data_IF_312197524890
#
_entry.id   IF_312197524890
#
_cell.length_a   1.000
_cell.length_b   1.000
_cell.length_c   1.000
_cell.angle_alpha   90.00
_cell.angle_beta   90.00
_cell.angle_gamma   90.00
#
_symmetry.space_group_name_H-M   'P 1'
#
loop_
_entity.id
_entity.type
_entity.pdbx_description
1 polymer ?
#
# COMPACT_ATOMS: atom_id res chain seq x y z
N UNK A 1 14.87 -2.80 21.86
CA UNK A 1 15.11 -2.94 20.35
C UNK A 1 13.41 -2.85 19.49
N UNK A 2 13.40 -2.09 18.80
CA UNK A 2 12.10 -2.09 17.96
C UNK A 2 12.27 -3.38 17.07
N UNK A 3 11.22 -4.11 16.99
CA UNK A 3 11.24 -5.39 16.10
C UNK A 3 11.66 -4.91 14.35
N UNK A 4 12.65 -5.09 13.82
CA UNK A 4 11.84 -4.27 12.45
C UNK A 4 11.01 -5.00 11.67
N UNK A 5 9.91 -4.65 11.36
CA UNK A 5 8.70 -4.66 10.21
C UNK A 5 9.34 -5.76 9.04
N UNK A 6 8.48 -6.70 9.29
CA UNK A 6 8.88 -8.14 8.76
C UNK A 6 7.73 -7.75 7.60
N UNK A 7 8.30 -7.63 6.07
CA UNK A 7 7.44 -7.58 5.00
C UNK A 7 7.00 -8.63 4.20
N UNK A 8 5.60 -9.10 4.61
CA UNK A 8 5.28 -10.93 4.48
C UNK A 8 5.51 -11.16 3.18
N UNK A 9 5.51 -10.33 2.38
CA UNK A 9 5.26 -10.86 0.60
C UNK A 9 6.63 -11.77 0.35
N UNK A 10 8.28 -11.06 0.82
CA UNK A 10 9.18 -10.60 0.38
C UNK A 10 9.51 -10.04 -1.07
N UNK A 11 11.01 -9.69 -1.55
CA UNK A 11 11.19 -8.88 -2.33
C UNK A 11 11.76 -9.76 -3.37
N UNK A 12 11.44 -11.28 -3.94
CA UNK A 12 11.70 -12.09 -4.80
C UNK A 12 11.81 -11.11 -6.29
N UNK A 13 11.81 -11.66 -7.65
CA UNK A 13 11.23 -11.16 -8.91
C UNK A 13 9.73 -11.03 -9.26
N UNK A 14 9.25 -12.02 -8.68
CA UNK A 14 7.91 -12.86 -8.74
C UNK A 14 6.63 -11.40 -7.79
N UNK A 15 7.21 -11.39 -7.18
CA UNK A 15 6.73 -10.44 -6.18
C UNK A 15 6.58 -9.13 -6.69
N UNK A 16 7.88 -8.35 -7.63
CA UNK A 16 7.89 -6.99 -8.26
C UNK A 16 6.94 -6.95 -9.55
N UNK A 17 6.92 -8.12 -10.20
CA UNK A 17 5.60 -8.01 -10.84
C UNK A 17 4.35 -8.56 -10.50
N UNK A 18 4.29 -8.49 -9.43
CA UNK A 18 3.00 -8.73 -9.17
C UNK A 18 2.67 -6.91 -8.24
N UNK A 19 3.43 -6.38 -7.90
CA UNK A 19 3.64 -5.13 -7.27
C UNK A 19 3.57 -4.17 -8.73
N UNK A 20 4.22 -4.11 -9.57
CA UNK A 20 4.17 -3.54 -10.89
C UNK A 20 2.25 -3.77 -11.42
N UNK A 21 1.82 -4.93 -11.26
CA UNK A 21 0.45 -5.34 -11.82
C UNK A 21 -0.93 -4.46 -10.78
N UNK A 22 -0.46 -4.50 -9.42
CA UNK A 22 -0.83 -3.89 -8.54
C UNK A 22 -0.61 -2.21 -9.10
N UNK A 23 0.37 -1.71 -8.67
CA UNK A 23 0.19 0.06 -9.78
C UNK A 23 -0.18 0.39 -11.04
N UNK A 24 -0.42 -1.11 -11.66
CA UNK A 24 -1.26 -0.38 -13.03
C UNK A 24 -2.58 -0.84 -12.66
N UNK A 25 -2.94 -0.99 -11.81
CA UNK A 25 -4.54 -1.64 -11.32
C UNK A 25 -5.02 -0.38 -10.48
N UNK A 26 -4.07 0.61 -9.63
CA UNK A 26 -4.77 0.98 -8.62
C UNK A 26 -4.11 3.07 -8.73
N UNK A 27 -3.09 2.84 -9.38
CA UNK A 27 -1.98 4.26 -9.71
C UNK A 27 -3.21 5.61 -10.19
N UNK A 28 -4.00 5.15 -11.33
CA UNK A 28 -4.91 5.80 -11.85
C UNK A 28 -6.21 6.41 -10.82
N UNK A 29 -6.44 5.22 -9.95
CA UNK A 29 -7.94 5.37 -8.81
C UNK A 29 -6.89 6.38 -8.25
N UNK A 30 -6.35 5.96 -7.47
CA UNK A 30 -5.56 6.60 -6.33
C UNK A 30 -5.21 8.30 -7.05
N UNK A 31 -4.69 8.53 -7.44
CA UNK A 31 -4.22 9.58 -8.58
C UNK A 31 -5.77 10.49 -8.26
N UNK A 32 -6.39 9.82 -9.21
CA UNK A 32 -7.56 11.01 -9.11
C UNK A 32 -8.42 11.49 -7.51
N UNK A 33 -7.74 10.73 -6.46
CA UNK A 33 -8.45 11.11 -4.91
C UNK A 33 -6.93 12.54 -4.52
N UNK A 34 -6.08 12.65 -5.19
CA UNK A 34 -5.08 13.42 -4.67
C UNK A 34 -5.08 14.46 -5.58
N UNK A 35 -5.40 15.98 -4.84
CA UNK A 35 -5.61 17.36 -5.38
C UNK A 35 -4.00 17.68 -4.90
N UNK A 36 -3.39 17.91 -6.76
CA UNK A 36 -2.37 18.91 -6.85
C UNK A 36 -2.40 20.01 -7.21
N UNK A 37 -1.53 21.38 -6.49
CA UNK A 37 -1.08 22.74 -6.88
C UNK A 37 -0.09 22.28 -7.86
N UNK A 38 -0.13 23.14 -8.99
CA UNK A 38 1.49 23.30 -10.14
C UNK A 38 2.49 23.02 -9.22
N UNK A 39 3.58 22.90 -9.84
CA UNK A 39 4.64 22.90 -9.22
C UNK A 39 4.91 22.19 -7.73
N UNK A 40 4.08 21.17 -6.90
CA UNK A 40 3.95 21.08 -5.66
C UNK A 40 5.08 20.32 -5.32
N UNK A 41 5.64 20.26 -4.36
CA UNK A 41 6.87 19.35 -4.38
C UNK A 41 6.47 18.12 -2.77
N UNK A 42 6.69 16.98 -3.04
CA UNK A 42 5.55 15.59 -2.67
C UNK A 42 7.06 15.13 -2.24
N UNK A 43 6.64 14.09 -1.49
CA UNK A 43 7.07 13.17 -0.24
C UNK A 43 6.03 11.99 -1.03
N UNK A 44 6.98 10.69 -1.42
CA UNK A 44 6.39 9.44 -1.27
C UNK A 44 7.22 8.61 -0.45
N UNK A 45 6.36 8.13 1.00
CA UNK A 45 7.66 7.00 1.90
C UNK A 45 7.29 5.75 1.87
N UNK A 46 7.58 5.05 1.65
CA UNK A 46 7.65 3.40 1.04
C UNK A 46 7.37 3.82 -0.51
N UNK A 47 8.24 4.15 -1.27
CA UNK A 47 8.14 4.30 -2.63
C UNK A 47 7.66 2.54 -3.10
N UNK A 48 8.58 1.93 -2.90
CA UNK A 48 8.84 0.70 -3.96
C UNK A 48 9.33 1.17 -4.84
N UNK A 49 8.84 0.32 -5.86
CA UNK A 49 9.97 0.66 -7.63
C UNK A 49 9.41 1.60 -8.02
N UNK A 50 9.03 3.04 -7.13
CA UNK A 50 8.90 4.36 -7.48
C UNK A 50 7.54 4.93 -8.70
N UNK A 51 7.00 3.80 -8.77
CA UNK A 51 5.74 3.95 -9.82
C UNK A 51 5.01 4.64 -9.53
N UNK A 52 4.40 5.11 -8.48
CA UNK A 52 3.47 5.94 -7.98
C UNK A 52 4.09 7.51 -7.70
N UNK A 53 5.38 7.29 -7.16
CA UNK A 53 6.51 8.45 -7.17
C UNK A 53 6.34 9.32 -8.86
N UNK A 54 6.62 8.18 -9.61
CA UNK A 54 6.20 8.59 -11.63
C UNK A 54 5.32 9.53 -11.74
N UNK A 55 4.15 8.78 -11.10
CA UNK A 55 2.97 9.02 -11.34
C UNK A 55 2.59 10.38 -10.57
N UNK A 56 2.99 10.84 -9.32
CA UNK A 56 3.01 12.16 -9.21
C UNK A 56 3.24 12.90 -9.11
N UNK A 57 5.17 12.99 -9.65
CA UNK A 57 6.21 13.90 -10.38
C UNK A 57 5.35 14.48 -11.23
N UNK A 58 5.31 13.35 -12.50
CA UNK A 58 3.91 13.39 -13.74
C UNK A 58 2.87 14.89 -13.66
N UNK A 59 2.17 13.95 -12.42
CA UNK A 59 0.93 15.26 -11.93
C UNK A 59 1.29 16.25 -11.46
N UNK A 60 2.37 16.77 -11.14
CA UNK A 60 2.87 17.84 -10.26
C UNK A 60 3.24 18.66 -11.19
N UNK A 61 4.12 18.28 -12.60
CA UNK A 61 4.05 19.21 -13.89
C UNK A 61 5.51 19.81 -13.28
N UNK A 62 5.92 21.13 -14.40
CA UNK A 62 6.96 21.48 -14.44
C UNK A 62 7.10 22.63 -12.96
N UNK A 63 7.85 22.35 -12.81
CA UNK A 63 8.68 22.87 -11.38
C UNK A 63 8.45 22.86 -9.90
N UNK A 64 7.64 21.36 -10.44
CA UNK A 64 7.62 20.47 -9.28
C UNK A 64 8.68 19.58 -8.50
N UNK A 65 8.40 18.98 -7.48
CA UNK A 65 9.41 18.11 -7.08
C UNK A 65 9.07 16.87 -6.49
N UNK A 66 9.63 15.51 -6.64
CA UNK A 66 8.79 14.41 -5.98
C UNK A 66 10.36 13.25 -4.94
N UNK A 67 10.00 13.47 -4.02
CA UNK A 67 11.52 12.10 -3.08
C UNK A 67 10.41 11.13 -2.74
N UNK A 68 10.76 10.01 -3.70
CA UNK A 68 10.27 8.79 -2.82
C UNK A 68 11.37 8.41 -1.88
N UNK A 69 11.44 7.27 -0.77
CA UNK A 69 11.93 6.73 0.59
C UNK A 69 11.69 5.43 0.38
N UNK A 70 12.70 4.72 -0.40
CA UNK A 70 12.79 3.09 0.03
C UNK A 70 13.71 2.34 0.98
N UNK A 71 12.80 1.94 1.78
CA UNK A 71 13.99 1.05 3.03
C UNK A 71 14.87 -0.32 2.10
N UNK A 72 14.23 -0.94 1.46
CA UNK A 72 15.06 -2.09 0.14
C UNK A 72 15.63 -2.19 -0.48
N UNK A 73 17.06 -2.52 -0.69
CA UNK A 73 17.73 -2.56 -1.54
C UNK A 73 17.73 -2.36 -3.04
N UNK A 74 17.04 -3.50 -3.21
CA UNK A 74 16.68 -4.04 -4.74
C UNK A 74 15.64 -2.72 -5.28
N UNK A 75 14.57 -2.40 -4.45
CA UNK A 75 13.29 -1.88 -4.83
C UNK A 75 14.29 -0.16 -5.09
N UNK A 76 14.85 -0.10 -4.62
CA UNK A 76 15.13 1.32 -4.38
C UNK A 76 15.99 1.62 -5.82
N UNK A 77 17.26 0.37 -5.83
CA UNK A 77 17.97 0.50 -6.83
C UNK A 77 17.31 0.58 -8.01
N UNK A 78 16.08 -0.15 -8.30
CA UNK A 78 15.13 -0.18 -9.62
C UNK A 78 14.19 1.54 -9.75
N UNK A 79 14.26 1.98 -8.41
CA UNK A 79 13.60 3.04 -8.44
C UNK A 79 14.62 4.01 -9.46
N UNK A 80 15.84 4.23 -8.78
CA UNK A 80 16.97 5.34 -8.81
C UNK A 80 17.11 5.32 -10.40
N UNK A 81 17.05 4.10 -11.73
CA UNK A 81 17.57 4.46 -12.72
C UNK A 81 15.84 5.16 -13.32
N UNK A 82 15.14 5.51 -12.77
CA UNK A 82 14.12 6.46 -13.12
C UNK A 82 14.22 7.99 -12.46
N UNK A 83 15.18 8.19 -12.11
CA UNK A 83 15.61 9.82 -11.45
C UNK A 83 16.02 10.49 -12.54
N UNK A 84 15.07 12.29 -12.49
CA UNK A 84 15.28 13.09 -12.79
C UNK A 84 15.62 13.97 -12.13
N UNK A 85 15.52 15.30 -12.84
CA UNK A 85 15.86 16.76 -11.89
C UNK A 85 14.94 16.92 -10.74
N UNK A 86 13.68 16.55 -11.45
CA UNK A 86 12.57 16.97 -10.62
C UNK A 86 11.73 15.62 -9.83
N UNK A 87 12.94 14.22 -10.18
CA UNK A 87 12.11 12.91 -9.42
C UNK A 87 13.33 12.61 -8.73
N UNK A 88 13.37 12.28 -7.10
CA UNK A 88 14.64 11.33 -6.71
C UNK A 88 14.21 10.40 -5.89
N UNK A 89 15.09 9.42 -5.86
CA UNK A 89 14.73 8.66 -4.73
C UNK A 89 16.09 8.01 -4.14
N UNK A 90 15.76 8.12 -3.04
CA UNK A 90 16.54 7.60 -1.40
C UNK A 90 16.21 6.99 -0.70
N UNK A 91 17.23 6.44 -0.34
CA UNK A 91 17.41 5.25 0.49
C UNK A 91 17.02 5.32 1.64
N UNK A 92 16.30 5.19 2.81
CA UNK A 92 15.50 5.28 4.16
C UNK A 92 14.57 4.34 4.90
N UNK A 93 14.30 4.90 6.10
CA UNK A 93 13.75 4.70 6.82
C UNK A 93 12.39 5.48 7.66
N UNK A 94 11.09 4.74 7.26
CA UNK A 94 10.15 5.29 7.65
C UNK A 94 9.83 5.98 8.65
N UNK A 95 11.13 5.57 9.93
CA UNK A 95 10.98 6.34 11.56
C UNK A 95 12.05 6.45 11.64
N UNK A 96 12.85 7.21 10.59
CA UNK A 96 13.72 7.90 10.63
C UNK A 96 14.52 8.71 9.01
N UNK A 97 12.90 9.07 8.49
CA UNK A 97 13.36 10.24 7.10
C UNK A 97 14.60 10.81 6.74
N UNK A 98 15.44 10.09 5.82
CA UNK A 98 16.53 10.88 5.67
C UNK A 98 16.62 12.34 4.60
N UNK A 99 15.89 13.17 5.20
CA UNK A 99 15.85 14.55 4.81
C UNK A 99 16.97 15.75 4.75
N UNK A 100 17.59 16.36 4.04
CA UNK A 100 18.45 17.61 4.15
C UNK A 100 17.67 18.41 5.15
N UNK A 101 17.91 19.70 5.58
CA UNK A 101 17.72 20.47 6.78
C UNK A 101 16.91 21.33 5.82
N UNK A 102 16.90 21.65 4.51
CA UNK A 102 16.09 22.25 3.28
C UNK A 102 14.96 21.42 3.30
N UNK A 103 14.60 20.73 3.65
CA UNK A 103 13.56 19.65 3.19
C UNK A 103 12.93 19.32 4.48
N UNK A 104 13.14 19.55 5.35
CA UNK A 104 11.56 19.43 7.11
C UNK A 104 11.03 20.44 6.82
N UNK A 105 10.08 20.23 6.41
CA UNK A 105 8.98 21.09 6.43
C UNK A 105 8.78 21.66 5.25
N UNK A 106 8.81 21.41 4.39
CA UNK A 106 9.15 22.37 2.55
C UNK A 106 8.29 20.90 1.63
N UNK A 107 7.77 20.16 1.87
CA UNK A 107 6.57 19.11 1.41
C UNK A 107 5.32 19.93 1.41
N UNK A 108 4.54 20.20 0.29
CA UNK A 108 3.27 20.38 0.17
C UNK A 108 2.58 19.40 0.59
N UNK A 109 3.02 17.43 0.20
CA UNK A 109 2.24 17.05 -0.16
C UNK A 109 3.06 15.72 0.49
N UNK A 110 2.47 14.96 1.32
CA UNK A 110 3.38 13.60 1.99
C UNK A 110 2.34 12.48 2.05
N UNK A 111 2.87 11.92 1.06
CA UNK A 111 1.80 10.12 0.51
C UNK A 111 2.43 9.27 0.75
N UNK A 112 1.70 8.10 1.30
CA UNK A 112 2.19 6.97 1.92
C UNK A 112 1.28 5.63 1.59
N UNK A 113 1.42 4.63 0.71
CA UNK A 113 0.38 3.39 0.51
C UNK A 113 1.36 2.12 0.51
N UNK A 114 0.46 0.99 1.45
CA UNK A 114 1.11 -0.35 1.66
C UNK A 114 2.20 -0.31 2.67
N UNK A 115 2.13 0.84 3.12
CA UNK A 115 3.32 0.79 4.63
C UNK A 115 2.81 0.52 5.81
N UNK A 116 1.57 1.27 6.69
CA UNK A 116 1.57 1.24 8.28
C UNK A 116 1.51 0.14 8.00
N UNK A 117 0.47 -0.90 7.21
CA UNK A 117 -0.24 -2.14 7.75
C UNK A 117 1.58 -3.38 8.08
N UNK A 118 2.54 -2.92 7.46
CA UNK A 118 4.15 -3.61 8.27
C UNK A 118 4.62 -2.89 9.14
N UNK A 119 4.26 -1.93 9.63
CA UNK A 119 5.17 -1.26 10.38
C UNK A 119 4.90 -1.24 11.95
N UNK A 120 5.58 -1.40 13.18
CA UNK A 120 5.29 -1.67 14.88
C UNK A 120 5.04 -0.48 15.32
N UNK A 121 5.29 0.56 14.60
CA UNK A 121 4.52 2.17 15.40
C UNK A 121 4.66 2.85 14.41
N UNK A 122 3.29 2.77 13.24
CA UNK A 122 2.71 3.41 12.60
C UNK A 122 2.72 5.22 12.73
N UNK A 123 2.32 5.52 14.29
CA UNK A 123 2.22 6.73 15.16
C UNK A 123 3.77 7.44 14.38
N UNK A 124 4.77 6.90 15.10
CA UNK A 124 5.87 7.15 14.91
C UNK A 124 6.72 7.79 13.18
N UNK A 125 5.88 6.91 12.66
CA UNK A 125 6.09 7.32 11.08
C UNK A 125 5.15 8.21 10.60
N UNK A 126 4.39 8.60 11.30
CA UNK A 126 3.74 9.68 10.78
C UNK A 126 3.99 10.99 11.25
N UNK A 127 4.61 10.69 12.80
CA UNK A 127 5.35 12.24 13.04
C UNK A 127 6.70 12.30 12.62
N UNK A 128 7.13 11.14 11.62
CA UNK A 128 8.61 12.26 11.07
C UNK A 128 7.80 12.26 9.62
N UNK A 129 6.56 11.82 8.57
CA UNK A 129 6.01 12.02 7.84
C UNK A 129 5.51 13.89 7.80
N UNK A 130 5.05 13.93 8.99
CA UNK A 130 4.71 15.20 9.45
C UNK A 130 5.46 16.12 9.87
N UNK A 131 6.86 15.79 10.37
CA UNK A 131 8.10 16.98 10.04
C UNK A 131 8.73 17.10 8.91
N UNK A 132 8.55 16.06 7.87
CA UNK A 132 9.08 16.94 6.33
C UNK A 132 7.79 17.63 5.55
N UNK A 133 6.53 17.59 6.28
CA UNK A 133 4.99 18.60 5.77
C UNK A 133 5.56 19.94 6.13
N UNK A 134 5.34 20.97 5.03
CA UNK A 134 4.82 22.80 5.69
C UNK A 134 3.51 22.64 6.54
N UNK A 135 3.79 23.65 7.22
CA UNK A 135 2.19 24.01 7.39
C UNK A 135 1.34 24.64 6.79
N UNK A 136 -0.09 23.64 7.21
CA UNK A 136 -0.79 23.52 6.08
C UNK A 136 -0.80 22.53 4.69
N UNK A 137 0.52 22.29 4.53
CA UNK A 137 0.45 21.08 4.04
C UNK A 137 -0.76 19.85 4.28
N UNK A 138 -0.56 18.77 3.09
CA UNK A 138 -1.44 17.71 3.18
C UNK A 138 -0.46 16.29 3.59
N UNK A 139 -1.06 15.40 3.77
CA UNK A 139 -0.68 14.23 4.31
C UNK A 139 -1.81 13.32 3.88
N UNK A 140 -1.22 12.14 3.19
CA UNK A 140 -2.13 11.52 2.49
C UNK A 140 -2.02 9.82 3.11
N UNK A 141 -2.87 9.33 3.71
CA UNK A 141 -1.87 7.72 3.91
C UNK A 141 -3.11 6.68 2.79
N UNK A 142 -3.01 5.67 2.70
CA UNK A 142 -3.40 4.65 1.86
C UNK A 142 -3.12 3.14 2.16
N UNK A 143 -4.24 2.72 3.20
CA UNK A 143 -3.96 1.12 3.30
C UNK A 143 -4.82 0.62 3.37
N UNK A 144 -4.82 -1.04 3.51
CA UNK A 144 -5.77 -2.15 3.04
C UNK A 144 -6.47 -2.36 4.73
N UNK A 145 -7.88 -2.49 4.36
CA UNK A 145 -8.57 -3.42 5.47
C UNK A 145 -8.66 -4.84 5.11
N UNK A 146 -8.11 -6.07 5.40
CA UNK A 146 -8.02 -7.30 5.19
C UNK A 146 -9.46 -7.75 5.14
N UNK A 147 -10.60 -7.31 6.32
CA UNK A 147 -11.79 -7.67 6.57
C UNK A 147 -12.77 -7.03 5.72
N UNK A 148 -12.26 -6.29 4.84
CA UNK A 148 -13.86 -5.75 3.63
C UNK A 148 -13.57 -6.45 2.79
N UNK A 149 -12.57 -7.40 2.44
CA UNK A 149 -12.42 -8.56 1.14
C UNK A 149 -13.60 -9.05 0.63
N UNK A 150 -14.69 -9.04 -0.32
CA UNK A 150 -15.70 -9.62 -0.76
C UNK A 150 -15.42 -9.89 -1.64
N UNK A 151 -15.73 -11.77 -2.02
CA UNK A 151 -16.11 -12.50 -3.08
C UNK A 151 -17.14 -13.03 -3.53
N UNK A 152 -17.87 -12.57 -4.90
CA UNK A 152 -19.62 -13.41 -4.83
C UNK A 152 -19.17 -13.47 -6.28
N UNK A 153 -20.37 -15.11 -6.47
CA UNK A 153 -20.39 -15.94 -4.97
C UNK A 153 -18.93 -15.92 -4.76
N UNK A 154 -19.31 -16.03 -3.08
CA UNK A 154 -18.00 -17.21 -2.17
C UNK A 154 -17.55 -18.03 -3.06
N UNK A 155 -16.14 -18.34 -3.15
CA UNK A 155 -15.94 -19.64 -3.54
C UNK A 155 -15.89 -20.03 -2.16
N UNK A 156 -16.12 -21.89 -2.37
CA UNK A 156 -15.97 -22.80 -1.16
C UNK A 156 -14.36 -22.33 -0.42
N UNK A 157 -14.50 -22.58 1.67
CA UNK A 157 -13.57 -22.19 1.91
C UNK A 157 -12.52 -21.11 1.45
N UNK A 158 -13.21 -20.12 1.31
CA UNK A 158 -12.56 -18.82 0.94
C UNK A 158 -12.44 -18.00 2.39
N UNK A 159 -13.42 -17.77 2.70
CA UNK A 159 -13.57 -17.39 4.14
C UNK A 159 -12.57 -18.01 4.99
N UNK A 160 -12.49 -19.37 5.61
CA UNK A 160 -10.97 -19.71 6.19
C UNK A 160 -9.97 -19.50 5.97
N UNK A 161 -9.89 -19.29 4.38
CA UNK A 161 -8.17 -19.00 3.53
C UNK A 161 -7.73 -17.82 3.85
N UNK A 162 -8.82 -16.74 3.64
CA UNK A 162 -8.65 -15.38 3.87
C UNK A 162 -8.60 -15.01 5.38
N UNK A 163 -9.40 -15.94 6.26
CA UNK A 163 -9.16 -15.55 7.91
C UNK A 163 -7.71 -15.92 8.14
N UNK A 164 -6.85 -17.15 7.43
CA UNK A 164 -5.76 -17.46 7.70
C UNK A 164 -4.76 -16.58 7.24
N UNK A 165 -4.90 -16.16 6.26
CA UNK A 165 -4.11 -14.54 5.43
C UNK A 165 -3.83 -13.67 6.16
N UNK A 166 -5.32 -13.04 6.69
CA UNK A 166 -5.08 -11.61 8.26
C UNK A 166 -4.83 -12.42 8.97
N UNK A 167 -4.18 -13.87 9.88
CA UNK A 167 -3.83 -14.30 10.68
C UNK A 167 -2.43 -13.89 10.95
N UNK A 168 -1.76 -14.51 9.42
CA UNK A 168 -0.43 -14.11 9.07
C UNK A 168 -0.03 -12.95 9.36
N UNK A 169 -0.76 -11.82 9.24
CA UNK A 169 -0.55 -10.41 9.41
C UNK A 169 0.34 -10.31 10.83
N UNK A 170 -0.71 -10.72 11.29
CA UNK A 170 -0.79 -10.34 12.78
C UNK A 170 0.09 -11.37 13.55
N UNK A 171 0.36 -12.89 13.13
CA UNK A 171 1.72 -13.51 13.71
C UNK A 171 2.22 -12.81 13.46
N UNK A 172 2.88 -11.91 12.40
CA UNK A 172 4.14 -11.35 12.61
C UNK A 172 4.82 -9.82 12.98
N UNK A 173 3.65 -9.49 13.79
CA UNK A 173 3.61 -8.22 14.44
C UNK A 173 2.83 -7.55 13.36
N UNK A 174 2.31 -7.65 12.18
CA UNK A 174 1.45 -6.58 11.10
C UNK A 174 0.20 -6.62 11.28
N UNK A 175 -0.03 -4.87 11.23
CA UNK A 175 -1.64 -4.80 11.28
C UNK A 175 -2.33 -4.41 9.87
N UNK A 176 -3.25 -5.91 9.42
CA UNK A 176 -4.11 -6.11 8.41
C UNK A 176 -5.27 -5.19 8.60
N UNK A 177 -5.68 -4.79 9.81
CA UNK A 177 -6.72 -3.73 9.73
C UNK A 177 -6.49 -2.58 9.82
N UNK A 178 -5.26 -1.83 9.44
CA UNK A 178 -4.56 -0.58 9.38
C UNK A 178 -5.71 0.60 9.18
N UNK A 179 -5.92 0.50 7.74
CA UNK A 179 -6.81 1.36 6.72
C UNK A 179 -7.99 1.91 7.50
N UNK A 180 -8.84 1.03 8.26
CA UNK A 180 -10.06 1.40 9.05
C UNK A 180 -9.58 2.36 10.26
N UNK A 181 -8.13 2.91 10.64
CA UNK A 181 -7.52 3.05 11.56
C UNK A 181 -7.01 4.56 11.55
N UNK A 182 -6.57 4.70 9.69
CA UNK A 182 -5.99 5.71 9.02
C UNK A 182 -6.60 6.99 9.56
N UNK A 183 -7.66 7.72 9.43
CA UNK A 183 -8.39 8.90 9.84
C UNK A 183 -8.11 9.16 11.38
N UNK A 184 -8.29 7.99 12.38
CA UNK A 184 -7.73 8.24 14.00
C UNK A 184 -6.53 8.37 14.54
N UNK A 185 -5.48 7.51 13.02
CA UNK A 185 -4.35 8.06 13.71
C UNK A 185 -3.41 9.20 12.59
N UNK A 186 -4.23 9.89 12.07
CA UNK A 186 -3.86 11.19 11.82
C UNK A 186 -4.66 12.49 12.97
N UNK A 187 -5.75 12.13 13.59
CA UNK A 187 -6.43 12.81 14.73
C UNK A 187 -5.43 12.92 15.73
N UNK A 188 -4.88 11.77 16.06
CA UNK A 188 -4.26 11.74 17.22
C UNK A 188 -2.82 11.87 17.27
N UNK A 189 -2.14 12.46 16.06
CA UNK A 189 -1.12 13.03 15.87
C UNK A 189 -1.08 14.84 15.25
N UNK A 190 -2.16 15.44 15.62
CA UNK A 190 -2.73 16.62 15.49
C UNK A 190 -2.71 17.26 14.55
N UNK A 191 -3.39 16.13 13.33
CA UNK A 191 -3.91 16.59 12.04
C UNK A 191 -5.19 17.24 12.23
N UNK A 192 -5.98 18.39 11.76
CA UNK A 192 -6.98 18.79 11.11
C UNK A 192 -7.55 18.58 9.70
N UNK A 193 -8.75 19.43 9.48
CA UNK A 193 -9.42 18.89 8.48
C UNK A 193 -9.31 17.41 7.70
N UNK A 194 -9.40 16.43 9.11
CA UNK A 194 -8.85 14.88 8.28
C UNK A 194 -10.23 14.26 8.10
N UNK A 195 -10.40 13.94 6.41
CA UNK A 195 -11.48 12.99 5.92
C UNK A 195 -10.80 11.64 5.96
N UNK A 196 -11.85 10.84 5.31
CA UNK A 196 -11.54 9.49 5.12
C UNK A 196 -12.62 9.31 3.56
N UNK A 197 -11.66 8.55 2.72
CA UNK A 197 -12.58 7.94 1.48
C UNK A 197 -11.67 6.81 1.35
N UNK A 198 -12.51 6.27 -0.07
CA UNK A 198 -12.17 4.68 -0.36
C UNK A 198 -11.86 4.68 -1.77
N UNK A 199 -10.73 4.21 -1.97
CA UNK A 199 -10.42 4.00 -3.58
C UNK A 199 -11.38 2.28 -3.80
N UNK A 200 -12.16 2.14 -5.19
CA UNK A 200 -12.10 0.66 -5.36
C UNK A 200 -11.48 0.45 -5.74
N UNK A 201 -10.99 -0.73 -4.99
CA UNK A 201 -9.96 -2.06 -5.61
C UNK A 201 -10.74 -3.77 -5.66
N UNK A 202 -11.49 -3.64 -6.55
CA UNK A 202 -12.42 -4.77 -7.30
C UNK A 202 -12.05 -5.01 -8.89
N UNK A 203 -13.35 -5.74 -9.37
CA UNK A 203 -13.34 -6.03 -10.50
C UNK A 203 -14.97 -6.96 -10.79
N UNK A 204 -15.16 -7.36 -12.10
CA UNK A 204 -16.57 -8.31 -12.46
C UNK A 204 -15.41 -9.15 -13.57
N UNK A 205 -16.23 -10.55 -13.44
CA UNK A 205 -15.63 -11.12 -14.56
C UNK A 205 -16.17 -10.50 -15.97
N UNK A 206 -16.01 -10.54 -16.86
CA UNK A 206 -15.58 -9.30 -18.09
C UNK A 206 -15.16 -8.53 -18.18
N UNK A 207 -14.67 -7.54 -17.15
CA UNK A 207 -13.86 -6.28 -17.70
C UNK A 207 -12.62 -6.72 -17.82
N UNK A 208 -11.62 -5.87 -18.39
CA UNK A 208 -10.47 -6.02 -18.89
C UNK A 208 -9.80 -6.18 -17.48
N UNK A 209 -9.63 -5.75 -16.57
CA UNK A 209 -8.78 -5.65 -15.57
C UNK A 209 -8.89 -6.96 -14.62
N UNK A 210 -9.73 -7.83 -14.74
CA UNK A 210 -10.54 -8.80 -13.88
C UNK A 210 -9.61 -10.14 -13.58
N UNK A 211 -8.86 -10.02 -14.97
CA UNK A 211 -7.82 -11.43 -14.94
C UNK A 211 -6.33 -10.88 -14.20
N UNK A 212 -6.00 -9.67 -14.19
CA UNK A 212 -4.51 -9.02 -13.63
C UNK A 212 -5.18 -8.41 -11.96
N UNK A 213 -6.55 -8.61 -11.94
CA UNK A 213 -7.22 -8.48 -10.18
C UNK A 213 -6.74 -9.91 -9.89
N UNK A 214 -7.25 -10.82 -10.10
CA UNK A 214 -7.67 -12.56 -9.41
C UNK A 214 -6.43 -12.66 -9.39
N UNK A 215 -5.38 -12.39 -10.39
CA UNK A 215 -3.87 -13.27 -10.22
C UNK A 215 -3.19 -12.42 -9.39
N UNK A 216 -3.35 -11.04 -9.07
CA UNK A 216 -2.91 -10.47 -8.36
C UNK A 216 -3.14 -10.89 -6.44
N UNK A 217 -4.82 -11.68 -6.33
CA UNK A 217 -5.29 -11.86 -5.79
C UNK A 217 -4.90 -13.07 -4.92
N UNK A 218 -4.99 -14.33 -5.99
CA UNK A 218 -4.19 -15.60 -5.81
C UNK A 218 -2.79 -15.42 -5.23
N UNK A 219 -2.03 -14.70 -5.85
CA UNK A 219 -0.70 -14.63 -5.60
C UNK A 219 0.06 -14.17 -4.29
N UNK A 220 -0.91 -13.36 -4.12
CA UNK A 220 -0.29 -12.21 -2.36
C UNK A 220 -0.81 -13.14 -1.76
N UNK A 221 -2.26 -14.31 -1.70
CA UNK A 221 -2.24 -15.24 -0.40
C UNK A 221 -1.61 -16.12 -0.84
N UNK A 222 -0.90 -16.62 -1.91
CA UNK A 222 0.51 -17.92 -2.15
C UNK A 222 1.78 -16.99 -1.43
N UNK A 223 2.14 -16.21 -1.29
CA UNK A 223 3.06 -15.67 -0.65
C UNK A 223 2.88 -16.30 1.06
N UNK A 224 2.22 -15.98 1.54
CA UNK A 224 1.95 -15.86 3.11
C UNK A 224 1.37 -17.81 3.03
N UNK A 225 1.77 -18.67 1.98
CA UNK A 225 1.12 -19.98 2.53
C UNK A 225 1.91 -21.00 2.96
N UNK A 226 3.56 -20.21 3.66
CA UNK A 226 4.42 -21.08 4.53
C UNK A 226 4.20 -20.14 5.82
N UNK A 227 3.80 -19.32 5.92
CA UNK A 227 3.41 -18.70 7.45
C UNK A 227 2.48 -19.15 7.91
N UNK A 228 1.35 -19.35 6.95
CA UNK A 228 -0.14 -19.77 7.47
C UNK A 228 0.13 -21.13 7.98
N UNK A 229 0.73 -22.28 7.35
CA UNK A 229 0.85 -23.47 7.47
C UNK A 229 1.72 -24.17 8.45
N UNK A 230 2.88 -23.33 8.52
CA UNK A 230 3.85 -23.15 9.73
C UNK A 230 3.16 -22.55 11.03
N UNK A 231 2.22 -21.73 11.44
CA UNK A 231 1.32 -21.45 12.43
C UNK A 231 0.12 -22.00 12.72
N UNK A 232 0.05 -22.63 12.22
CA UNK A 232 -1.33 -23.90 12.09
C UNK A 232 -2.36 -23.17 11.90
N UNK A 233 -2.46 -21.84 11.21
CA UNK A 233 -3.68 -21.62 10.54
C UNK A 233 -4.55 -21.42 9.77
N UNK A 234 -4.67 -22.44 9.27
CA UNK A 234 -4.78 -23.57 8.40
C UNK A 234 -3.91 -24.58 7.61
N UNK A 235 -4.81 -26.08 7.92
CA UNK A 235 -4.21 -27.11 7.40
C UNK A 235 -3.76 -27.12 5.93
N UNK A 236 -2.68 -27.98 5.38
CA UNK A 236 -2.55 -27.74 3.84
C UNK A 236 -2.93 -28.37 2.94
N UNK A 237 -3.93 -29.17 2.98
CA UNK A 237 -5.38 -29.84 2.82
C UNK A 237 -6.50 -28.57 2.11
N UNK A 238 -6.99 -27.88 3.41
CA UNK A 238 -8.03 -27.21 3.34
C UNK A 238 -7.51 -25.96 2.63
N UNK A 239 -5.78 -25.63 2.30
CA UNK A 239 -5.35 -24.67 2.21
C UNK A 239 -5.09 -24.84 0.32
N UNK A 240 -4.96 -26.04 -0.35
CA UNK A 240 -5.00 -26.27 -1.33
C UNK A 240 -6.54 -26.32 -1.63
N UNK A 241 -7.34 -26.99 -1.21
CA UNK A 241 -8.74 -27.09 -1.58
C UNK A 241 -9.48 -25.43 -2.27
N UNK A 242 -9.18 -24.54 -0.94
CA UNK A 242 -9.61 -23.22 -0.87
C UNK A 242 -9.08 -22.65 -1.96
N UNK A 243 -7.61 -22.82 -2.20
CA UNK A 243 -7.09 -22.19 -3.41
C UNK A 243 -7.53 -22.52 -5.03
N UNK A 244 -7.97 -23.93 -4.74
CA UNK A 244 -8.47 -24.53 -6.38
C UNK A 244 -9.65 -23.93 -6.66
N UNK A 245 -10.47 -24.15 -5.47
CA UNK A 245 -12.00 -23.15 -5.64
C UNK A 245 -11.74 -21.61 -5.87
N UNK A 246 -10.94 -20.74 -5.37
CA UNK A 246 -10.63 -19.67 -5.83
C UNK A 246 -10.15 -19.60 -7.05
N UNK A 247 -9.13 -20.32 -7.86
CA UNK A 247 -8.63 -20.43 -9.33
C UNK A 247 -9.85 -20.73 -9.46
N UNK A 248 -11.28 -21.59 -9.53
CA UNK A 248 -11.86 -22.03 -10.34
C UNK A 248 -13.05 -21.10 -10.57
N UNK A 249 -13.18 -20.05 -9.49
CA UNK A 249 -13.94 -19.31 -9.28
C UNK A 249 -13.70 -17.84 -10.16
N UNK A 250 -12.39 -17.99 -10.59
CA UNK A 250 -12.02 -16.30 -11.24
C UNK A 250 -12.50 -16.80 -12.79
N UNK A 251 -13.28 -17.77 -12.61
CA UNK A 251 -13.31 -18.45 -13.94
C UNK A 251 -14.97 -18.21 -14.65
N UNK A 252 -15.68 -18.00 -13.66
CA UNK A 252 -17.08 -17.74 -13.43
C UNK A 252 -17.40 -16.39 -14.66
N UNK A 253 -18.00 -16.88 -15.19
CA UNK A 253 -18.33 -14.78 -16.19
C UNK A 253 -19.41 -14.23 -15.49
N UNK A 254 -19.93 -14.92 -13.64
CA UNK A 254 -20.28 -13.57 -13.02
C UNK A 254 -19.66 -13.57 -11.55
N UNK A 255 -18.33 -13.85 -11.76
CA UNK A 255 -17.41 -13.84 -10.57
C UNK A 255 -17.03 -12.18 -10.52
N UNK A 256 -17.52 -11.53 -8.86
CA UNK A 256 -17.37 -10.32 -8.77
C UNK A 256 -16.43 -9.74 -7.13
N UNK A 257 -15.20 -9.13 -7.22
CA UNK A 257 -14.67 -9.30 -6.02
C UNK A 257 -14.83 -7.35 -5.64
N UNK A 258 -15.26 -7.12 -4.57
CA UNK A 258 -15.01 -5.70 -3.69
C UNK A 258 -14.01 -6.26 -2.89
N UNK A 259 -13.02 -5.23 -2.58
CA UNK A 259 -11.99 -4.73 -1.88
C UNK A 259 -11.80 -3.17 -1.88
N UNK A 260 -12.45 -2.20 -0.90
CA UNK A 260 -11.87 -0.43 -0.92
C UNK A 260 -10.72 -0.82 -0.34
N UNK A 261 -9.98 -0.07 -1.07
CA UNK A 261 -8.36 0.62 -0.09
C UNK A 261 -9.13 2.05 0.36
N UNK A 262 -8.43 1.97 1.72
CA UNK A 262 -9.00 3.18 2.46
C UNK A 262 -7.84 4.16 2.25
N UNK A 263 -8.52 5.63 2.23
CA UNK A 263 -7.68 6.49 1.90
C UNK A 263 -8.13 7.43 3.27
N UNK A 264 -6.91 7.97 3.75
CA UNK A 264 -7.12 9.08 4.45
C UNK A 264 -6.47 10.09 4.66
N UNK A 265 -6.74 11.52 4.73
CA UNK A 265 -6.21 12.68 4.49
C UNK A 265 -6.42 13.74 5.69
N UNK A 266 -5.41 14.25 5.96
CA UNK A 266 -5.11 15.52 6.97
C UNK A 266 -4.27 16.94 6.65
N UNK A 267 -4.57 18.05 7.60
CA UNK A 267 -3.57 19.01 7.46
C UNK A 267 -2.62 18.99 8.28
N UNK A 268 -1.44 19.61 8.28
CA UNK A 268 -0.34 20.00 9.25
C UNK A 268 -0.78 21.50 9.59
N UNK A 269 -0.73 21.72 11.08
CA UNK A 269 -1.51 23.03 11.75
C UNK A 269 -0.12 23.53 12.60
#
# INVERSE_FOLDING_TARGET
MIPLSTYIHGINPGEQIRLSILNELLNQRCLEKITLKPAARILDVGSGLGLMTECLSKKSGPGGYCLGIERDDEQIEKAQKHQTPELEFRKGDAYQLPLKEDEIGSFDIVYSRFLLEHLSDPKRAIEEMLRALKHGGQIILSDDDHQSMILYPEPEGFQKLWTAYIDSYITIGNDPFIGRKLPRLLLDNGCKEVRNDLVFFGDMAGSPTFEAYTKNLSEVIATARNLMIENELISPDEYASAMKNLITWTKMSHATAYYPLCIATGKKF
#
